data_IF_972811072516
#
_entry.id   IF_972811072516
#
_cell.length_a   1.000
_cell.length_b   1.000
_cell.length_c   1.000
_cell.angle_alpha   90.00
_cell.angle_beta   90.00
_cell.angle_gamma   90.00
#
_symmetry.space_group_name_H-M   'P 1'
#
loop_
_entity.id
_entity.type
_entity.pdbx_description
1 polymer ?
#
# COMPACT_ATOMS: atom_id res chain seq x y z
N UNK A 1 -9.17 -27.93 -8.13
CA UNK A 1 -8.13 -27.40 -8.37
C UNK A 1 -7.76 -26.32 -7.29
N UNK A 2 -7.11 -26.72 -6.59
CA UNK A 2 -6.67 -25.85 -5.21
C UNK A 2 -5.49 -24.64 -5.80
N UNK A 3 -5.96 -23.54 -6.31
CA UNK A 3 -5.21 -22.71 -6.89
C UNK A 3 -4.94 -21.51 -5.16
N UNK A 4 -3.56 -21.99 -4.64
CA UNK A 4 -3.12 -21.67 -3.66
C UNK A 4 -2.62 -20.09 -3.60
N UNK A 5 -3.33 -19.22 -3.23
CA UNK A 5 -3.18 -17.89 -3.24
C UNK A 5 -1.93 -17.30 -2.48
N UNK A 6 -0.78 -16.45 -2.87
CA UNK A 6 0.24 -16.78 -2.22
C UNK A 6 0.16 -15.16 -1.76
N UNK A 7 0.53 -14.86 -0.70
CA UNK A 7 0.90 -13.05 -0.57
C UNK A 7 1.79 -13.05 -1.08
N UNK A 8 2.00 -11.37 -1.80
CA UNK A 8 3.05 -10.92 -2.46
C UNK A 8 3.80 -10.42 -1.96
N UNK A 9 3.18 -9.61 -0.50
CA UNK A 9 4.50 -9.32 0.12
C UNK A 9 5.46 -9.92 1.05
N UNK A 10 4.90 -11.15 1.57
CA UNK A 10 5.47 -11.73 2.06
C UNK A 10 5.69 -13.43 1.72
N UNK A 11 4.92 -13.41 1.01
CA UNK A 11 5.51 -15.34 0.06
C UNK A 11 4.20 -16.17 1.01
N UNK A 12 3.96 -15.74 1.82
CA UNK A 12 3.10 -17.01 2.30
C UNK A 12 1.56 -17.71 2.01
N UNK A 13 1.19 -18.68 1.95
CA UNK A 13 0.74 -19.68 1.22
C UNK A 13 -0.75 -19.51 2.05
N UNK A 14 -2.06 -19.23 1.29
CA UNK A 14 -3.18 -19.45 1.85
C UNK A 14 -3.84 -20.31 0.87
N UNK A 15 -4.33 -20.91 1.74
CA UNK A 15 -6.19 -22.13 0.62
C UNK A 15 -6.96 -21.39 -0.12
N UNK A 16 -6.94 -20.04 0.05
CA UNK A 16 -8.23 -19.07 -0.46
C UNK A 16 -7.93 -17.59 -0.84
N UNK A 17 -9.02 -16.68 -1.35
CA UNK A 17 -8.60 -15.26 -1.39
C UNK A 17 -9.00 -14.84 -0.58
N UNK A 18 -10.35 -15.41 -0.07
CA UNK A 18 -10.36 -14.75 1.67
C UNK A 18 -9.48 -14.47 2.72
N UNK A 19 -8.43 -15.70 3.35
CA UNK A 19 -7.50 -15.66 4.04
C UNK A 19 -6.37 -14.64 3.75
N UNK A 20 -6.30 -14.69 1.88
CA UNK A 20 -5.14 -14.12 1.82
C UNK A 20 -5.24 -12.32 2.08
N UNK A 21 -6.74 -11.91 1.64
CA UNK A 21 -7.35 -10.99 1.64
C UNK A 21 -7.23 -10.23 3.32
N UNK A 22 -7.97 -11.36 4.07
CA UNK A 22 -7.63 -11.02 5.70
C UNK A 22 -6.30 -10.79 5.81
N UNK A 23 -5.24 -11.58 5.63
CA UNK A 23 -4.06 -11.67 6.03
C UNK A 23 -3.22 -10.15 5.49
N UNK A 24 -3.31 -10.02 4.22
CA UNK A 24 -3.18 -8.49 3.72
C UNK A 24 -3.69 -7.43 4.55
N UNK A 25 -4.83 -6.98 4.91
CA UNK A 25 -5.69 -6.00 5.70
C UNK A 25 -5.18 -6.22 6.99
N UNK A 26 -5.02 -7.58 7.88
CA UNK A 26 -4.52 -7.17 9.05
C UNK A 26 -3.17 -7.38 9.34
N UNK A 27 -2.32 -7.69 8.35
CA UNK A 27 -1.06 -7.64 8.75
C UNK A 27 -0.09 -6.69 7.70
N UNK A 28 -0.60 -6.57 6.23
CA UNK A 28 0.10 -5.89 5.62
C UNK A 28 -0.86 -4.76 5.33
N UNK A 29 -1.44 -4.21 5.42
CA UNK A 29 -2.53 -3.13 5.56
C UNK A 29 -2.08 -2.03 6.89
N UNK A 30 -2.01 -2.55 8.01
CA UNK A 30 -1.28 -2.13 9.09
C UNK A 30 0.53 -1.41 9.10
N UNK A 31 0.46 -2.34 7.91
CA UNK A 31 2.87 -2.11 7.48
C UNK A 31 3.03 -0.96 6.30
N UNK A 32 1.42 -1.31 5.28
CA UNK A 32 1.74 -0.44 4.46
C UNK A 32 1.63 1.18 4.60
N UNK A 33 2.09 2.03 3.95
CA UNK A 33 1.81 3.39 3.95
C UNK A 33 1.22 3.79 2.57
N UNK A 34 -0.32 3.54 3.04
CA UNK A 34 -1.38 4.74 2.19
C UNK A 34 -1.51 5.86 2.09
N UNK A 35 -1.83 6.33 0.93
CA UNK A 35 -1.66 7.50 1.00
C UNK A 35 -3.21 8.32 0.66
N UNK A 36 -3.88 8.90 1.73
CA UNK A 36 -4.38 8.89 1.84
C UNK A 36 -4.75 10.32 0.62
N UNK A 37 -4.66 10.87 0.16
CA UNK A 37 -4.68 12.00 -1.07
C UNK A 37 -5.29 11.23 -2.33
N UNK A 38 -4.37 10.18 -2.68
CA UNK A 38 -4.80 9.37 -3.31
C UNK A 38 -4.85 7.54 -3.55
N UNK A 39 -5.51 7.59 -2.55
CA UNK A 39 -5.57 5.92 -2.22
C UNK A 39 -4.50 4.80 -2.46
N UNK A 40 -3.01 5.01 -3.32
CA UNK A 40 -2.35 4.67 -3.42
C UNK A 40 -0.94 4.18 -2.18
N UNK A 41 -0.91 2.73 -2.35
CA UNK A 41 -0.61 1.85 -1.10
C UNK A 41 1.00 1.66 -1.29
N UNK A 42 1.90 1.77 -0.36
CA UNK A 42 2.97 1.56 -0.68
C UNK A 42 3.52 0.33 0.11
N UNK A 43 4.68 -0.28 -0.48
CA UNK A 43 5.43 -1.61 0.57
C UNK A 43 6.36 -1.20 1.73
N UNK A 44 7.12 0.14 1.70
CA UNK A 44 7.79 0.87 2.68
C UNK A 44 7.74 1.84 2.62
N UNK A 45 8.02 2.29 4.07
CA UNK A 45 8.52 4.30 3.94
C UNK A 45 9.22 4.38 3.23
N UNK A 46 9.99 4.66 2.91
CA UNK A 46 10.22 5.19 1.76
C UNK A 46 10.36 5.46 0.44
N UNK A 47 9.57 4.61 -0.18
CA UNK A 47 8.62 5.15 -1.57
C UNK A 47 7.64 5.72 -1.29
N UNK A 48 6.76 5.83 0.02
CA UNK A 48 5.75 6.37 0.31
C UNK A 48 6.09 7.82 0.97
N UNK A 49 7.31 8.21 1.46
CA UNK A 49 7.98 9.63 1.71
C UNK A 49 8.33 10.07 0.18
N UNK A 50 8.60 9.42 -0.48
CA UNK A 50 9.33 9.96 -2.00
C UNK A 50 8.08 10.55 -2.59
N UNK A 51 6.67 9.43 -2.43
CA UNK A 51 5.32 9.94 -3.00
C UNK A 51 4.75 11.18 -2.37
N UNK A 52 5.25 11.03 -1.17
CA UNK A 52 4.13 12.25 -0.67
C UNK A 52 5.12 13.65 -0.82
N UNK A 53 6.61 13.64 -1.60
CA UNK A 53 7.04 14.63 -1.85
C UNK A 53 6.97 14.90 -2.97
N UNK A 54 6.44 13.84 -4.10
CA UNK A 54 5.70 14.48 -5.19
C UNK A 54 4.36 15.33 -4.92
N UNK A 55 3.33 14.94 -4.23
CA UNK A 55 2.32 15.79 -3.97
C UNK A 55 2.54 17.16 -3.54
N UNK A 56 3.52 17.09 -2.84
CA UNK A 56 4.12 18.54 -2.24
C UNK A 56 4.92 19.35 -3.10
N UNK A 57 5.53 18.73 -3.63
CA UNK A 57 6.47 19.51 -4.86
C UNK A 57 5.51 20.06 -6.18
N UNK A 58 4.00 19.51 -5.88
CA UNK A 58 2.73 20.17 -6.88
C UNK A 58 2.40 21.48 -5.58
N UNK A 59 2.60 21.65 -4.64
CA UNK A 59 2.29 22.68 -3.89
C UNK A 59 2.88 23.95 -3.75
N UNK A 60 3.88 24.02 -4.92
CA UNK A 60 4.58 25.50 -5.10
C UNK A 60 3.76 26.16 -6.00
N UNK A 61 3.07 25.29 -6.77
CA UNK A 61 2.00 26.04 -7.83
C UNK A 61 0.47 26.77 -6.90
N UNK A 62 0.21 26.25 -5.56
CA UNK A 62 -0.76 27.30 -5.10
C UNK A 62 0.04 28.45 -4.09
N UNK A 63 0.61 29.52 -4.56
CA UNK A 63 0.58 30.30 -3.77
C UNK A 63 -1.02 31.16 -3.73
N UNK A 64 -1.53 31.05 -3.22
CA UNK A 64 -2.97 31.86 -2.97
C UNK A 64 -2.01 32.78 -2.08
N UNK A 65 -2.18 33.74 -2.41
CA UNK A 65 -2.16 35.57 -1.62
C UNK A 65 -2.88 35.47 -0.50
#
# INVERSE_FOLDING_TARGET
MNSASHCKICGMAFINDRQLNSHINLTHIESLFQCQSCNKIFKDETEFKQHMRAHFRALNTRVSL
#
